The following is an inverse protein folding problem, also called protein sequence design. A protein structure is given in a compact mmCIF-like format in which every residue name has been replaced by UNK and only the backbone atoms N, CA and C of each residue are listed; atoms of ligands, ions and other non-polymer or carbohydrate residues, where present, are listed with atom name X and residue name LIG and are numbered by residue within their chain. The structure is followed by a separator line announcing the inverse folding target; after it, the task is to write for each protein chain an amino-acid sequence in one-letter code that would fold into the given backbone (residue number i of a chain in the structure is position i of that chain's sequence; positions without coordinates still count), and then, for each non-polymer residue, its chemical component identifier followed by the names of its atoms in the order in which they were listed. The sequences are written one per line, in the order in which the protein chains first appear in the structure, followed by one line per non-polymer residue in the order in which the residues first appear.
data_IF_485190689227
#
_entry.id   IF_485190689227
#
_cell.length_a   1.000
_cell.length_b   1.000
_cell.length_c   1.000
_cell.angle_alpha   90.00
_cell.angle_beta   90.00
_cell.angle_gamma   90.00
#
_symmetry.space_group_name_H-M   'P 1'
#
loop_
_entity.id
_entity.type
_entity.pdbx_description
1 polymer ?
#
# COMPACT_ATOMS: atom_id res chain seq x y z
N UNK A 1 52.99 -51.34 12.76
CA UNK A 1 53.36 -49.77 11.57
C UNK A 1 52.40 -48.99 12.38
N UNK A 2 52.70 -47.74 13.43
CA UNK A 2 51.45 -46.78 13.76
C UNK A 2 52.07 -45.22 13.21
N UNK A 3 51.14 -45.33 12.06
CA UNK A 3 51.00 -43.80 11.69
C UNK A 3 51.05 -42.61 12.42
N UNK A 4 51.44 -41.92 12.51
CA UNK A 4 51.71 -40.47 13.58
C UNK A 4 50.79 -39.18 12.66
N UNK A 5 49.27 -39.25 12.57
CA UNK A 5 48.84 -38.21 12.28
C UNK A 5 49.38 -37.00 12.93
N UNK A 6 49.84 -35.83 12.51
CA UNK A 6 50.33 -34.61 12.85
C UNK A 6 49.20 -33.86 12.46
N UNK A 7 48.92 -32.47 13.87
CA UNK A 7 48.18 -31.54 13.55
C UNK A 7 47.65 -30.75 12.50
N UNK A 8 48.96 -30.80 11.91
CA UNK A 8 48.81 -30.17 10.18
C UNK A 8 48.25 -30.83 9.33
N UNK A 9 48.30 -32.26 9.38
CA UNK A 9 47.40 -33.00 8.04
C UNK A 9 46.26 -32.44 8.67
N UNK A 10 45.87 -33.22 10.07
CA UNK A 10 44.49 -33.03 10.47
C UNK A 10 44.16 -31.42 9.62
N UNK A 11 44.72 -30.41 10.13
CA UNK A 11 43.92 -28.84 9.80
C UNK A 11 43.92 -29.36 8.07
N UNK A 12 44.72 -29.58 7.04
CA UNK A 12 44.63 -29.91 5.67
C UNK A 12 43.70 -30.63 5.41
N UNK A 13 43.14 -32.10 6.04
CA UNK A 13 42.19 -32.67 5.52
C UNK A 13 41.62 -32.04 5.67
N UNK A 14 40.82 -31.74 7.40
CA UNK A 14 39.36 -31.18 7.36
C UNK A 14 38.76 -29.91 6.51
N UNK A 15 40.03 -28.92 5.93
CA UNK A 15 39.68 -27.84 5.01
C UNK A 15 39.80 -28.31 3.99
N UNK A 16 40.22 -29.29 3.15
CA UNK A 16 39.71 -30.19 1.76
C UNK A 16 38.79 -30.51 1.62
N UNK A 17 37.94 -31.32 3.21
CA UNK A 17 36.46 -32.02 3.12
C UNK A 17 35.35 -31.12 3.44
N UNK A 18 35.76 -29.50 4.32
CA UNK A 18 34.59 -28.48 4.15
C UNK A 18 34.26 -27.93 2.81
N UNK A 19 35.23 -27.70 2.07
CA UNK A 19 35.20 -26.73 0.20
C UNK A 19 34.10 -28.02 -0.62
N UNK A 20 34.32 -29.52 -0.04
CA UNK A 20 33.50 -30.63 -0.93
C UNK A 20 31.88 -30.29 -0.14
N UNK A 21 31.36 -30.22 0.70
CA UNK A 21 30.20 -29.94 1.55
C UNK A 21 29.20 -28.37 1.34
N UNK A 22 30.42 -27.82 0.92
CA UNK A 22 29.87 -26.06 1.02
C UNK A 22 29.15 -26.16 -0.77
N UNK A 23 29.83 -27.34 -1.65
CA UNK A 23 29.81 -26.92 -3.13
C UNK A 23 28.44 -28.45 -3.24
N UNK A 24 28.10 -28.71 -2.68
CA UNK A 24 26.79 -29.61 -2.50
C UNK A 24 25.68 -29.29 -1.93
N UNK A 25 25.56 -27.99 -1.21
CA UNK A 25 24.58 -27.43 -0.68
C UNK A 25 23.97 -26.52 -1.33
N UNK A 26 24.46 -26.03 -2.15
CA UNK A 26 24.19 -24.88 -3.17
C UNK A 26 22.91 -25.04 -3.77
N UNK A 27 21.92 -26.06 -3.87
CA UNK A 27 20.72 -25.96 -3.78
C UNK A 27 19.89 -25.78 -3.70
N UNK A 28 19.31 -24.30 -3.86
CA UNK A 28 17.82 -23.19 -3.23
C UNK A 28 18.12 -22.82 -2.32
N UNK A 29 19.13 -21.43 -2.42
CA UNK A 29 18.61 -20.92 -1.67
C UNK A 29 17.22 -20.28 -2.41
N UNK A 30 15.75 -19.43 -1.80
CA UNK A 30 15.11 -18.92 -2.04
C UNK A 30 15.97 -17.69 -2.77
N UNK A 31 15.33 -17.27 -4.25
CA UNK A 31 15.46 -16.10 -4.69
C UNK A 31 15.32 -14.62 -3.61
N UNK A 32 16.15 -14.30 -2.61
CA UNK A 32 15.41 -12.88 -2.07
C UNK A 32 16.18 -12.15 -3.37
N UNK A 33 15.06 -11.20 -3.53
CA UNK A 33 15.07 -9.97 -4.36
C UNK A 33 15.77 -9.38 -3.85
N UNK A 34 16.99 -9.06 -3.24
CA UNK A 34 17.27 -8.06 -2.78
C UNK A 34 17.07 -6.50 -3.86
N UNK A 35 16.42 -5.68 -4.38
CA UNK A 35 16.33 -5.09 -5.14
C UNK A 35 17.52 -4.40 -5.25
N UNK A 36 18.07 -4.18 -6.55
CA UNK A 36 19.35 -3.71 -6.47
C UNK A 36 19.12 -2.29 -6.24
N UNK A 37 20.28 -1.79 -5.36
CA UNK A 37 19.43 -0.22 -5.76
C UNK A 37 20.51 0.46 -6.50
N UNK A 38 19.29 -0.06 -7.56
CA UNK A 38 19.60 1.37 -8.60
C UNK A 38 20.05 2.87 -8.53
N UNK A 39 21.13 3.33 -9.04
CA UNK A 39 21.29 5.05 -8.75
C UNK A 39 19.82 5.66 -8.88
N UNK A 40 19.54 6.76 -7.82
CA UNK A 40 18.22 7.18 -7.93
C UNK A 40 17.98 8.02 -8.90
N UNK A 41 16.90 8.46 -9.52
CA UNK A 41 16.79 8.76 -10.97
C UNK A 41 16.91 10.51 -10.38
N UNK A 42 16.67 11.09 -9.39
CA UNK A 42 17.64 12.07 -9.17
C UNK A 42 18.88 12.58 -9.68
N UNK A 43 19.72 11.07 -9.46
CA UNK A 43 20.94 11.32 -9.29
C UNK A 43 21.48 10.52 -10.82
N UNK A 44 20.32 10.67 -11.65
CA UNK A 44 20.57 10.13 -13.32
C UNK A 44 20.93 8.24 -13.51
N UNK A 45 19.72 7.68 -12.61
CA UNK A 45 19.78 6.43 -13.25
C UNK A 45 18.01 6.39 -13.53
N UNK A 46 17.87 5.23 -13.67
CA UNK A 46 16.31 4.98 -14.42
C UNK A 46 15.29 5.59 -12.96
N UNK A 47 14.30 6.18 -13.89
CA UNK A 47 13.52 6.31 -13.36
C UNK A 47 12.67 5.31 -13.50
N UNK A 48 11.58 5.53 -12.12
CA UNK A 48 10.78 4.00 -11.48
C UNK A 48 9.58 4.38 -12.37
N UNK A 49 9.35 5.28 -13.37
CA UNK A 49 8.15 5.26 -13.92
C UNK A 49 8.74 6.14 -15.12
N UNK A 50 8.38 5.83 -16.22
CA UNK A 50 9.10 6.90 -17.80
C UNK A 50 8.01 7.24 -18.48
N UNK A 51 7.10 7.19 -17.90
CA UNK A 51 5.55 8.24 -18.75
C UNK A 51 5.27 9.41 -18.08
N UNK A 52 4.64 9.87 -18.35
CA UNK A 52 3.80 10.75 -17.70
C UNK A 52 3.15 10.82 -16.64
N UNK A 53 2.78 11.55 -15.85
CA UNK A 53 1.58 11.37 -14.41
C UNK A 53 0.68 11.80 -15.11
N UNK A 54 -0.65 11.36 -14.68
CA UNK A 54 -2.13 11.60 -15.08
C UNK A 54 -2.18 12.52 -14.43
N UNK A 55 -3.40 13.65 -15.29
CA UNK A 55 -3.23 15.00 -14.84
C UNK A 55 -4.63 14.61 -13.92
N UNK A 56 -4.99 15.56 -12.58
CA UNK A 56 -5.58 15.66 -11.50
C UNK A 56 -6.26 16.88 -11.65
N UNK A 57 -7.67 16.96 -11.51
CA UNK A 57 -8.71 15.72 -11.10
C UNK A 57 -8.84 15.04 -12.58
N UNK A 58 -9.41 14.05 -12.48
CA UNK A 58 -9.78 13.07 -13.29
C UNK A 58 -11.54 13.25 -13.85
N UNK A 59 -11.61 13.34 -15.34
CA UNK A 59 -13.07 13.70 -15.62
C UNK A 59 -13.74 12.56 -16.75
N UNK A 60 -14.33 12.21 -16.37
CA UNK A 60 -15.24 11.07 -17.96
C UNK A 60 -16.36 11.37 -17.87
N UNK A 61 -16.63 11.76 -19.08
CA UNK A 61 -17.54 12.11 -19.64
C UNK A 61 -19.17 10.81 -19.64
N UNK A 62 -18.92 9.95 -19.43
CA UNK A 62 -19.45 8.50 -18.49
C UNK A 62 -20.35 9.14 -17.59
N UNK A 63 -20.11 9.99 -16.73
CA UNK A 63 -20.87 10.44 -15.65
C UNK A 63 -21.75 11.44 -16.08
N UNK A 64 -21.57 12.05 -17.09
CA UNK A 64 -22.64 13.10 -17.09
C UNK A 64 -24.41 13.32 -17.21
N UNK A 65 -24.66 11.80 -17.38
CA UNK A 65 -25.79 11.46 -17.23
C UNK A 65 -26.56 11.55 -15.85
N UNK A 66 -25.85 11.19 -15.06
CA UNK A 66 -26.44 11.48 -13.74
C UNK A 66 -26.20 12.13 -12.95
N UNK A 67 -25.08 13.19 -13.62
CA UNK A 67 -25.19 14.87 -12.86
C UNK A 67 -26.14 15.47 -13.51
N UNK A 68 -26.73 15.29 -14.93
CA UNK A 68 -28.02 15.94 -15.57
C UNK A 68 -29.08 15.86 -14.75
N UNK A 69 -28.95 14.13 -14.30
CA UNK A 69 -30.31 13.90 -13.47
C UNK A 69 -30.55 14.17 -12.22
N UNK A 70 -29.40 14.36 -11.30
CA UNK A 70 -29.37 15.76 -10.24
C UNK A 70 -29.69 16.63 -10.14
N UNK A 71 -28.76 17.57 -11.72
CA UNK A 71 -29.55 18.98 -12.09
C UNK A 71 -31.26 18.99 -12.04
N UNK A 72 -31.79 17.89 -12.60
CA UNK A 72 -32.69 18.04 -13.47
C UNK A 72 -33.81 17.59 -12.13
N UNK A 73 -33.32 17.23 -11.16
CA UNK A 73 -34.11 16.43 -10.13
C UNK A 73 -34.69 17.93 -9.15
N UNK A 74 -34.34 18.52 -9.12
CA UNK A 74 -34.12 20.01 -7.90
C UNK A 74 -34.22 19.62 -6.86
N UNK A 75 -33.38 18.32 -6.33
CA UNK A 75 -32.89 17.84 -5.05
C UNK A 75 -31.26 17.94 -4.78
N UNK A 76 -31.11 19.39 -4.59
CA UNK A 76 -29.56 19.46 -4.58
C UNK A 76 -28.80 19.20 -3.07
N UNK A 77 -30.13 18.97 -2.24
CA UNK A 77 -29.38 19.12 -0.67
C UNK A 77 -29.33 17.47 -0.14
N UNK A 78 -28.66 16.68 0.82
CA UNK A 78 -28.97 15.71 1.79
C UNK A 78 -30.10 15.80 2.24
N UNK A 79 -31.34 15.66 1.78
CA UNK A 79 -32.17 15.37 2.30
C UNK A 79 -32.95 14.59 3.30
N UNK A 80 -31.98 14.56 4.23
CA UNK A 80 -31.99 13.68 5.74
C UNK A 80 -31.75 12.09 5.67
N UNK A 81 -30.46 12.24 3.90
CA UNK A 81 -30.09 10.49 3.47
C UNK A 81 -30.37 10.26 2.74
N UNK A 82 -31.18 10.57 2.38
CA UNK A 82 -32.44 9.89 0.98
C UNK A 82 -31.54 10.57 -0.19
N UNK A 83 -31.54 9.84 -1.30
CA UNK A 83 -30.90 10.17 -3.14
C UNK A 83 -29.75 9.73 -2.84
N UNK A 84 -28.81 10.41 -4.28
CA UNK A 84 -27.74 10.74 -4.57
C UNK A 84 -26.49 10.76 -3.35
N UNK A 85 -27.07 11.49 -2.13
CA UNK A 85 -26.17 10.94 -1.09
C UNK A 85 -25.98 10.40 -0.25
N UNK A 86 -27.61 9.64 -0.25
CA UNK A 86 -27.66 8.03 0.61
C UNK A 86 -26.80 7.09 -0.11
N UNK A 87 -26.65 6.95 -1.41
CA UNK A 87 -26.70 6.16 -2.09
C UNK A 87 -24.63 6.37 -1.92
N UNK A 88 -24.43 7.37 -2.18
CA UNK A 88 -22.79 7.44 -1.90
C UNK A 88 -22.61 6.78 -0.49
N UNK A 89 -23.35 6.96 0.74
CA UNK A 89 -22.96 7.04 1.92
C UNK A 89 -22.81 5.33 2.14
N UNK A 90 -24.24 4.68 1.67
CA UNK A 90 -23.97 3.11 1.28
C UNK A 90 -22.87 2.43 0.84
N UNK A 91 -22.59 3.12 -0.01
CA UNK A 91 -21.45 2.97 -0.92
C UNK A 91 -20.35 2.73 -0.45
N UNK A 92 -20.17 3.78 0.09
CA UNK A 92 -18.78 4.40 0.66
C UNK A 92 -18.62 3.30 2.43
N UNK A 93 -19.55 3.05 2.45
CA UNK A 93 -19.53 2.37 4.21
C UNK A 93 -19.37 0.88 3.72
N UNK A 94 -19.87 0.47 2.20
CA UNK A 94 -19.34 -0.65 2.14
C UNK A 94 -18.34 -1.02 1.71
N UNK A 95 -17.89 -0.01 1.01
CA UNK A 95 -15.91 0.22 0.84
C UNK A 95 -14.95 -0.05 1.89
N UNK A 96 -15.69 0.55 2.95
CA UNK A 96 -14.74 0.91 4.22
C UNK A 96 -15.05 -0.44 4.88
N UNK A 97 -16.59 -1.32 5.03
CA UNK A 97 -16.16 -2.13 5.65
C UNK A 97 -17.22 -1.61 7.14
N UNK A 98 -17.45 -0.51 7.13
CA UNK A 98 -18.21 0.06 8.19
C UNK A 98 -20.02 -0.12 8.14
N UNK A 99 -20.29 0.18 9.81
CA UNK A 99 -21.81 -0.25 10.06
C UNK A 99 -22.54 0.79 9.22
N UNK A 100 -22.16 2.04 9.51
CA UNK A 100 -22.83 3.19 8.54
C UNK A 100 -21.47 4.58 8.09
N UNK A 101 -21.88 4.87 7.07
CA UNK A 101 -20.99 6.56 7.02
C UNK A 101 -21.76 7.44 6.94
N UNK A 102 -21.47 8.75 7.24
CA UNK A 102 -21.76 9.91 6.79
C UNK A 102 -21.09 11.02 6.33
N UNK A 103 -21.41 11.28 5.14
CA UNK A 103 -20.93 12.89 4.18
C UNK A 103 -21.28 13.89 5.09
N UNK A 104 -20.58 14.71 4.75
CA UNK A 104 -20.04 15.90 5.50
C UNK A 104 -19.70 17.09 4.65
N UNK A 105 -19.49 18.22 4.29
CA UNK A 105 -19.48 19.24 3.42
C UNK A 105 -17.71 19.24 3.15
N UNK A 106 -16.45 18.71 3.85
CA UNK A 106 -15.48 18.59 4.07
C UNK A 106 -14.73 17.63 5.07
N UNK A 107 -13.39 17.36 4.98
CA UNK A 107 -12.82 16.49 5.94
C UNK A 107 -12.61 17.04 7.35
N UNK A 108 -12.46 18.66 7.09
CA UNK A 108 -12.45 19.60 8.28
C UNK A 108 -14.01 19.04 9.01
N UNK A 109 -15.07 19.44 8.70
CA UNK A 109 -16.09 19.16 8.96
C UNK A 109 -16.25 17.70 9.36
N UNK A 110 -15.94 16.40 8.80
CA UNK A 110 -16.08 15.22 9.24
C UNK A 110 -15.61 15.39 10.55
N UNK A 111 -14.35 15.59 10.82
CA UNK A 111 -13.86 15.80 11.76
C UNK A 111 -14.16 16.43 13.15
N UNK A 112 -14.69 17.56 13.08
CA UNK A 112 -14.92 18.21 13.99
C UNK A 112 -16.26 17.50 14.68
N UNK A 113 -17.47 16.79 13.37
CA UNK A 113 -18.56 16.03 13.95
C UNK A 113 -18.19 14.91 14.60
N UNK A 114 -16.78 14.40 14.58
CA UNK A 114 -16.42 13.10 15.19
C UNK A 114 -16.35 13.00 16.66
N UNK A 115 -15.58 14.30 16.69
CA UNK A 115 -14.92 14.56 17.80
C UNK A 115 -16.10 15.39 18.95
N UNK A 116 -17.03 16.30 18.12
CA UNK A 116 -18.61 16.75 19.16
C UNK A 116 -19.24 15.82 19.38
N UNK A 117 -19.19 14.33 18.77
CA UNK A 117 -20.29 13.25 18.85
C UNK A 117 -19.23 12.59 20.01
N UNK A 118 -18.40 12.13 19.95
CA UNK A 118 -17.03 11.76 20.80
C UNK A 118 -17.47 12.35 22.40
N UNK A 119 -17.77 13.59 22.13
CA UNK A 119 -17.91 14.36 23.33
C UNK A 119 -16.29 15.22 23.77
N UNK A 120 -16.03 14.85 22.95
CA UNK A 120 -14.28 16.28 23.38
C UNK A 120 -14.76 17.28 23.43
N UNK A 121 -14.30 17.67 24.57
CA UNK A 121 -14.00 19.01 25.22
C UNK A 121 -12.84 19.59 25.59
N UNK A 122 -12.27 20.94 26.18
CA UNK A 122 -11.59 21.59 26.85
C UNK A 122 -10.45 20.88 27.68
N UNK A 123 -9.69 20.42 27.54
CA UNK A 123 -8.99 19.32 28.66
C UNK A 123 -8.89 17.88 28.22
N UNK A 124 -9.58 17.29 27.58
CA UNK A 124 -9.13 16.10 27.16
C UNK A 124 -7.99 15.60 26.27
#
# INVERSE_FOLDING_TARGET
MKTKLTRREFVQTAAAGSAALTAMSAQAAPLVLTPNADKPAVLGGTPVHEGGWPGWPTWSESWEPDIIDILRSGNWCCSGGGGWVGDFEEGYAKLLGAKRCVATASGTTALLTALYVMGVDAGD
#
